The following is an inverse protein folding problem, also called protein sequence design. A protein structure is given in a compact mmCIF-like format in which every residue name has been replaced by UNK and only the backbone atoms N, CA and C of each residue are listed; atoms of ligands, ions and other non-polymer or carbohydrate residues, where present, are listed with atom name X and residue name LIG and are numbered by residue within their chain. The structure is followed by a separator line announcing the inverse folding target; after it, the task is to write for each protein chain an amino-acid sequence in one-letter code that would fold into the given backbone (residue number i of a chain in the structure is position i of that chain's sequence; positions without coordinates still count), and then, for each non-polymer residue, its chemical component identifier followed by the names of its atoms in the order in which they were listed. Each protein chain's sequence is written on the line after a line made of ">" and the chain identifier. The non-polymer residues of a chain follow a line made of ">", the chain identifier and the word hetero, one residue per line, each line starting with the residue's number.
data_IF_756210635155
#
_entry.id   IF_756210635155
#
_cell.length_a   1.000
_cell.length_b   1.000
_cell.length_c   1.000
_cell.angle_alpha   90.00
_cell.angle_beta   90.00
_cell.angle_gamma   90.00
#
_symmetry.space_group_name_H-M   'P 1'
#
loop_
_entity.id
_entity.type
_entity.pdbx_description
1 polymer ?
#
# COMPACT_ATOMS: atom_id res chain seq x y z
N UNK A 1 10.81 -23.57 -11.75
CA UNK A 1 10.32 -22.46 -13.16
C UNK A 1 11.55 -21.80 -13.70
N UNK A 2 11.59 -21.11 -15.19
CA UNK A 2 12.60 -20.65 -15.23
C UNK A 2 12.35 -18.92 -15.71
N UNK A 3 13.04 -18.39 -15.32
CA UNK A 3 13.19 -16.73 -16.24
C UNK A 3 13.79 -16.60 -16.92
N UNK A 4 13.66 -16.09 -18.35
CA UNK A 4 14.35 -15.06 -19.10
C UNK A 4 14.96 -13.29 -18.35
N UNK A 5 16.16 -13.76 -18.47
CA UNK A 5 16.83 -12.46 -18.02
C UNK A 5 16.82 -11.07 -19.20
N UNK A 6 15.68 -10.38 -19.17
CA UNK A 6 15.36 -9.06 -19.93
C UNK A 6 16.89 -8.00 -20.30
N UNK A 7 17.29 -8.05 -21.58
CA UNK A 7 18.35 -6.62 -21.44
C UNK A 7 17.61 -5.89 -22.69
N UNK A 8 18.44 -4.95 -22.95
CA UNK A 8 17.24 -3.97 -24.38
C UNK A 8 17.82 -4.30 -25.50
N UNK A 9 18.38 -5.54 -25.86
CA UNK A 9 18.89 -6.28 -27.13
C UNK A 9 17.96 -7.44 -27.25
N UNK A 10 17.45 -7.52 -26.18
CA UNK A 10 16.64 -9.35 -25.97
C UNK A 10 16.93 -9.98 -24.79
N UNK A 11 16.15 -11.11 -24.89
CA UNK A 11 16.74 -11.98 -23.35
C UNK A 11 17.85 -12.85 -23.58
N UNK A 12 18.78 -12.43 -22.26
CA UNK A 12 20.50 -13.25 -22.32
C UNK A 12 20.08 -13.55 -21.05
N UNK A 13 20.41 -15.61 -21.20
CA UNK A 13 20.43 -16.15 -19.79
C UNK A 13 19.22 -16.52 -19.35
N UNK A 14 18.94 -16.88 -18.79
CA UNK A 14 18.08 -17.78 -17.60
C UNK A 14 18.22 -17.61 -16.25
N UNK A 15 17.28 -17.55 -15.59
CA UNK A 15 17.03 -17.57 -13.81
C UNK A 15 16.32 -19.14 -13.33
N UNK A 16 17.00 -19.82 -12.33
CA UNK A 16 15.91 -20.84 -11.97
C UNK A 16 15.31 -20.12 -11.05
N UNK A 17 14.04 -20.37 -10.61
CA UNK A 17 13.59 -19.71 -9.38
C UNK A 17 12.40 -21.01 -8.84
N UNK A 18 12.09 -21.55 -7.72
CA UNK A 18 11.53 -22.19 -7.15
C UNK A 18 9.82 -21.94 -7.19
N UNK A 19 9.17 -23.38 -7.72
CA UNK A 19 7.82 -23.62 -8.08
C UNK A 19 6.76 -23.26 -7.24
N UNK A 20 7.50 -23.16 -6.03
CA UNK A 20 6.59 -23.14 -4.47
C UNK A 20 6.13 -21.95 -4.13
N UNK A 21 7.04 -20.30 -4.96
CA UNK A 21 7.17 -19.66 -4.84
C UNK A 21 6.32 -18.57 -6.04
N UNK A 22 6.57 -19.29 -7.29
CA UNK A 22 6.23 -18.38 -8.64
C UNK A 22 5.31 -19.27 -9.17
N UNK A 23 4.90 -20.57 -8.81
CA UNK A 23 4.07 -21.52 -9.81
C UNK A 23 2.75 -21.69 -9.07
N UNK A 24 2.32 -20.80 -7.72
CA UNK A 24 0.77 -20.97 -7.13
C UNK A 24 -0.11 -20.47 -8.03
N UNK A 25 -1.30 -20.82 -7.59
CA UNK A 25 -2.10 -20.76 -8.59
C UNK A 25 -3.16 -19.38 -7.59
N UNK A 26 -4.31 -18.58 -9.00
CA UNK A 26 -4.51 -17.57 -8.25
C UNK A 26 -5.65 -17.83 -7.49
N UNK A 27 -5.69 -16.88 -6.09
CA UNK A 27 -6.91 -16.99 -5.32
C UNK A 27 -7.36 -15.50 -4.89
N UNK A 28 -8.37 -15.34 -5.98
CA UNK A 28 -8.89 -13.96 -6.06
C UNK A 28 -9.27 -13.55 -4.66
N UNK A 29 -9.79 -14.53 -3.50
CA UNK A 29 -10.71 -13.77 -2.26
C UNK A 29 -9.60 -13.31 -1.44
N UNK A 30 -8.09 -14.55 -1.57
CA UNK A 30 -7.20 -14.33 -0.52
C UNK A 30 -6.66 -13.23 -1.06
N UNK A 31 -6.14 -12.91 -2.02
CA UNK A 31 -5.65 -11.59 -2.38
C UNK A 31 -6.45 -10.27 -2.37
N UNK A 32 -7.87 -9.96 -2.49
CA UNK A 32 -8.84 -9.18 -2.20
C UNK A 32 -8.38 -8.94 -0.95
N UNK A 33 -8.78 -9.74 0.46
CA UNK A 33 -8.32 -9.78 1.60
C UNK A 33 -7.23 -9.48 1.91
N UNK A 34 -6.22 -9.76 1.61
CA UNK A 34 -4.39 -8.94 1.99
C UNK A 34 -4.81 -7.67 0.93
N UNK A 35 -5.03 -7.16 0.15
CA UNK A 35 -5.55 -5.69 -0.31
C UNK A 35 -6.03 -4.97 0.53
N UNK A 36 -7.63 -5.41 1.13
CA UNK A 36 -8.14 -4.49 1.78
C UNK A 36 -7.80 -4.04 2.99
N UNK A 37 -7.16 -5.24 4.06
CA UNK A 37 -6.25 -5.32 5.02
C UNK A 37 -5.12 -4.23 5.14
N UNK A 38 -4.43 -4.36 4.00
CA UNK A 38 -3.13 -3.58 4.03
C UNK A 38 -3.57 -1.65 3.54
N UNK A 39 -4.33 -1.72 3.05
CA UNK A 39 -5.68 -0.74 2.68
C UNK A 39 -6.00 0.29 4.06
N UNK A 40 -6.63 -0.90 4.52
CA UNK A 40 -7.16 -0.25 6.01
C UNK A 40 -6.23 -0.01 7.12
N UNK A 41 -5.06 -0.56 7.08
CA UNK A 41 -4.53 -0.24 8.11
C UNK A 41 -3.31 1.07 7.67
N UNK A 42 -3.41 1.44 6.13
CA UNK A 42 -2.55 2.52 5.70
C UNK A 42 -3.23 4.11 6.14
N UNK A 43 -5.16 3.96 6.73
CA UNK A 43 -5.52 4.65 7.69
C UNK A 43 -5.52 5.88 9.17
N UNK A 44 -4.84 6.83 8.80
CA UNK A 44 -4.76 7.23 10.11
C UNK A 44 -5.63 6.96 10.87
N UNK A 45 -7.01 7.38 10.84
CA UNK A 45 -7.93 7.27 11.51
C UNK A 45 -8.11 8.58 12.63
N UNK A 46 -7.43 9.58 12.48
CA UNK A 46 -7.11 10.60 13.43
C UNK A 46 -8.05 11.80 13.73
N UNK A 47 -9.45 11.19 12.86
CA UNK A 47 -10.72 12.72 13.24
C UNK A 47 -11.12 12.47 14.47
N UNK A 48 -12.19 13.65 14.92
CA UNK A 48 -12.42 13.53 15.84
C UNK A 48 -13.61 14.63 15.98
N UNK A 49 -14.77 14.08 16.65
CA UNK A 49 -15.83 15.29 17.62
C UNK A 49 -15.82 15.36 18.65
N UNK A 50 -16.36 16.36 19.23
CA UNK A 50 -16.87 16.95 20.38
C UNK A 50 -18.33 15.96 20.82
N UNK A 51 -18.39 15.15 21.29
CA UNK A 51 -19.99 14.57 22.03
C UNK A 51 -20.19 15.72 23.57
N UNK A 52 -21.18 15.72 23.86
CA UNK A 52 -21.86 16.46 25.16
C UNK A 52 -20.72 16.32 26.64
N UNK A 53 -20.04 15.58 26.82
CA UNK A 53 -18.72 15.75 27.57
C UNK A 53 -17.89 16.53 27.53
N UNK A 54 -17.31 16.61 25.95
CA UNK A 54 -16.34 16.80 25.18
C UNK A 54 -16.27 18.38 25.09
N UNK A 55 -17.40 18.82 24.90
CA UNK A 55 -17.90 20.52 24.71
C UNK A 55 -17.42 21.25 26.14
N UNK A 56 -17.52 22.20 25.79
CA UNK A 56 -16.93 23.61 27.15
C UNK A 56 -18.41 23.65 27.31
N UNK A 57 -18.43 24.13 28.49
CA UNK A 57 -19.32 24.87 29.68
C UNK A 57 -20.97 23.91 30.08
N UNK A 58 -21.82 24.15 30.75
CA UNK A 58 -22.90 23.46 30.64
C UNK A 58 -22.72 22.86 32.10
N UNK A 59 -22.24 23.11 33.16
CA UNK A 59 -22.18 22.54 34.58
C UNK A 59 -23.44 23.16 35.63
N UNK A 60 -23.99 23.98 34.87
CA UNK A 60 -25.73 24.99 34.99
C UNK A 60 -26.59 24.47 34.25
N UNK A 61 -27.76 24.07 35.02
CA UNK A 61 -29.12 24.14 33.90
C UNK A 61 -29.33 25.27 33.80
N UNK A 62 -29.67 25.87 32.59
CA UNK A 62 -30.08 26.47 31.55
C UNK A 62 -31.53 27.26 32.51
N UNK A 63 -32.57 26.46 32.86
CA UNK A 63 -33.61 27.32 33.13
C UNK A 63 -34.02 26.07 34.23
N UNK A 64 -35.16 27.04 35.30
CA UNK A 64 -36.01 25.53 36.16
C UNK A 64 -36.67 25.31 35.20
N UNK A 65 -37.38 24.00 35.60
CA UNK A 65 -38.03 22.79 35.49
C UNK A 65 -39.35 22.97 34.52
N UNK A 66 -39.81 23.60 35.49
CA UNK A 66 -41.27 24.37 35.30
C UNK A 66 -41.65 25.49 35.15
N UNK A 67 -42.65 26.21 34.69
CA UNK A 67 -42.99 27.47 34.57
C UNK A 67 -42.88 28.12 33.56
N UNK A 68 -41.45 27.88 32.69
CA UNK A 68 -40.89 28.55 31.81
C UNK A 68 -41.99 28.74 30.64
N UNK A 69 -42.64 28.00 29.63
CA UNK A 69 -43.33 27.91 28.99
C UNK A 69 -42.29 27.25 27.57
N UNK A 70 -40.86 26.70 28.09
CA UNK A 70 -39.91 26.11 26.73
C UNK A 70 -39.58 24.59 27.43
N UNK A 71 -39.57 23.92 26.31
CA UNK A 71 -38.57 22.26 26.93
C UNK A 71 -38.59 22.06 27.71
N UNK A 72 -38.25 21.20 28.49
CA UNK A 72 -37.17 20.97 29.24
C UNK A 72 -35.40 20.66 28.97
N UNK A 73 -34.73 21.31 29.65
CA UNK A 73 -33.53 21.24 29.37
C UNK A 73 -32.86 20.84 30.70
N UNK A 74 -31.81 19.59 30.34
CA UNK A 74 -30.72 19.65 31.68
C UNK A 74 -29.21 20.61 31.34
N UNK A 75 -28.85 20.58 30.11
CA UNK A 75 -27.72 21.22 30.34
C UNK A 75 -27.69 21.96 28.49
N UNK A 76 -27.27 23.62 28.19
CA UNK A 76 -26.75 24.10 27.22
C UNK A 76 -25.94 22.63 26.37
N UNK A 77 -25.36 21.70 26.42
CA UNK A 77 -24.35 20.91 25.62
C UNK A 77 -25.35 19.91 24.92
N UNK A 78 -26.49 19.80 25.25
CA UNK A 78 -26.86 18.72 24.54
C UNK A 78 -27.26 19.27 22.94
N UNK A 79 -27.06 17.76 22.25
CA UNK A 79 -26.93 18.03 20.72
C UNK A 79 -28.01 18.68 20.30
N UNK A 80 -29.30 18.73 20.61
CA UNK A 80 -30.34 19.07 20.27
C UNK A 80 -30.30 21.22 20.55
N UNK A 81 -28.86 21.48 20.88
CA UNK A 81 -29.02 22.97 21.48
C UNK A 81 -27.67 23.45 20.72
N UNK A 82 -27.56 24.55 19.78
CA UNK A 82 -26.62 25.32 18.57
C UNK A 82 -25.59 25.51 19.87
N UNK A 83 -24.46 24.93 19.34
CA UNK A 83 -23.09 24.69 19.91
C UNK A 83 -22.84 23.66 21.17
N UNK A 84 -24.23 22.37 21.48
CA UNK A 84 -23.73 21.62 21.68
C UNK A 84 -23.20 20.10 20.92
N UNK A 85 -22.73 19.39 21.53
CA UNK A 85 -22.03 18.06 21.51
C UNK A 85 -22.77 17.64 20.20
N UNK A 86 -22.02 16.60 19.92
CA UNK A 86 -22.53 15.56 18.41
C UNK A 86 -22.78 14.28 19.59
N UNK A 87 -24.32 14.10 18.66
CA UNK A 87 -25.13 12.40 19.34
C UNK A 87 -23.90 11.68 19.27
N UNK A 88 -23.48 10.99 18.11
CA UNK A 88 -22.41 9.93 17.65
C UNK A 88 -21.36 10.81 17.30
N UNK A 89 -20.56 11.23 18.49
CA UNK A 89 -18.87 11.77 18.06
C UNK A 89 -18.64 10.83 17.27
N UNK A 90 -17.92 10.95 15.96
CA UNK A 90 -16.79 10.29 15.75
C UNK A 90 -15.43 10.47 16.28
N UNK A 91 -15.05 9.65 17.25
CA UNK A 91 -13.62 9.44 18.13
C UNK A 91 -12.09 8.58 17.10
N UNK A 92 -11.06 8.66 17.62
CA UNK A 92 -10.14 8.37 16.02
C UNK A 92 -10.44 6.90 16.79
N UNK A 93 -9.78 6.25 15.82
CA UNK A 93 -10.18 4.66 15.32
C UNK A 93 -9.27 3.97 14.37
N UNK A 94 -8.28 3.36 15.01
CA UNK A 94 -7.76 2.13 14.30
C UNK A 94 -8.88 1.22 13.36
N UNK A 95 -8.47 1.11 12.17
CA UNK A 95 -8.22 0.55 11.07
C UNK A 95 -8.28 -0.70 10.54
N UNK A 96 -6.56 -0.95 11.61
CA UNK A 96 -6.27 -1.80 10.77
C UNK A 96 -7.01 -3.50 11.15
N UNK A 97 -6.69 -4.11 10.14
CA UNK A 97 -7.44 -5.50 10.60
C UNK A 97 -6.02 -6.91 9.91
N UNK A 98 -6.41 -7.63 11.08
CA UNK A 98 -5.28 -8.43 11.76
C UNK A 98 -5.59 -9.51 10.41
N UNK A 99 -4.52 -9.91 9.68
CA UNK A 99 -3.97 -10.83 8.92
C UNK A 99 -3.06 -11.94 9.25
N UNK A 100 -3.83 -13.41 8.79
CA UNK A 100 -2.35 -14.25 9.19
C UNK A 100 -1.33 -14.47 8.36
N UNK A 101 0.04 -14.60 9.32
CA UNK A 101 1.34 -14.60 8.39
C UNK A 101 1.11 -15.31 6.83
N UNK A 102 0.39 -16.74 7.47
CA UNK A 102 0.38 -17.76 6.06
C UNK A 102 -0.15 -17.10 5.51
N UNK A 103 -1.26 -16.86 5.55
CA UNK A 103 -2.25 -15.95 4.39
C UNK A 103 -1.74 -15.01 3.66
N UNK A 104 -0.89 -13.92 4.47
CA UNK A 104 -0.14 -12.59 3.91
C UNK A 104 0.81 -13.73 2.56
N UNK A 105 1.78 -14.49 2.89
CA UNK A 105 2.60 -15.11 2.02
C UNK A 105 2.25 -15.96 0.96
N UNK A 106 0.81 -16.64 1.31
CA UNK A 106 0.46 -17.46 0.63
C UNK A 106 -0.34 -16.52 -0.63
N UNK A 107 -1.16 -14.89 0.26
CA UNK A 107 -1.37 -14.14 -1.26
C UNK A 107 -0.43 -13.66 -1.70
N UNK A 108 0.72 -13.06 -1.21
CA UNK A 108 1.92 -12.53 -2.11
C UNK A 108 2.07 -13.66 -3.21
N UNK A 109 2.78 -15.53 -2.94
CA UNK A 109 3.13 -16.07 -4.07
C UNK A 109 2.17 -16.07 -5.16
N UNK A 110 1.05 -16.13 -4.95
CA UNK A 110 -0.65 -16.18 -5.72
C UNK A 110 -0.33 -14.55 -6.73
N UNK A 111 -0.09 -13.33 -6.16
CA UNK A 111 0.18 -12.51 -6.97
C UNK A 111 1.21 -12.01 -7.57
N UNK A 112 2.51 -12.82 -7.47
CA UNK A 112 3.98 -12.70 -7.96
C UNK A 112 3.40 -13.81 -9.07
N UNK A 113 3.19 -15.35 -8.77
CA UNK A 113 2.86 -16.41 -10.23
C UNK A 113 2.26 -15.56 -10.84
N UNK A 114 1.03 -14.92 -10.34
CA UNK A 114 -0.34 -13.97 -11.74
C UNK A 114 0.55 -13.45 -12.32
N UNK A 115 1.41 -12.24 -11.66
CA UNK A 115 2.34 -11.48 -12.69
C UNK A 115 2.93 -11.84 -13.56
N UNK A 116 3.41 -12.94 -13.66
CA UNK A 116 4.37 -14.06 -14.15
C UNK A 116 3.57 -15.03 -15.07
N UNK A 117 2.24 -15.27 -15.05
CA UNK A 117 1.85 -15.63 -15.94
C UNK A 117 1.18 -15.22 -17.08
N UNK A 118 1.03 -13.31 -16.52
CA UNK A 118 0.71 -12.57 -17.42
C UNK A 118 1.62 -11.48 -18.05
N UNK A 119 3.07 -12.41 -17.90
CA UNK A 119 4.55 -11.71 -18.55
C UNK A 119 4.02 -10.54 -17.81
N UNK A 120 4.28 -9.79 -16.55
CA UNK A 120 3.90 -8.43 -16.59
C UNK A 120 5.20 -8.47 -15.38
N UNK A 121 5.93 -9.81 -14.90
CA UNK A 121 6.95 -9.71 -14.22
C UNK A 121 8.40 -9.84 -15.34
N UNK A 122 9.03 -8.65 -15.30
CA UNK A 122 10.65 -8.67 -16.22
C UNK A 122 11.87 -8.97 -15.38
N UNK A 123 12.53 -9.50 -16.20
CA UNK A 123 13.80 -10.10 -14.51
C UNK A 123 15.27 -9.40 -15.20
N UNK A 124 15.65 -8.66 -14.73
CA UNK A 124 17.00 -7.68 -15.44
C UNK A 124 18.13 -7.97 -14.23
N UNK A 125 19.23 -8.24 -15.31
CA UNK A 125 20.68 -8.68 -14.15
C UNK A 125 20.84 -7.77 -12.80
N UNK A 126 20.78 -6.07 -13.39
CA UNK A 126 20.95 -4.99 -12.51
C UNK A 126 20.25 -3.82 -13.13
N UNK A 127 19.54 -3.17 -11.91
CA UNK A 127 19.28 -1.91 -12.48
C UNK A 127 19.49 -0.97 -11.61
N UNK A 128 21.11 -0.24 -11.87
CA UNK A 128 21.42 1.05 -11.37
C UNK A 128 21.25 2.09 -11.97
N UNK A 129 21.68 3.40 -11.49
CA UNK A 129 21.83 4.84 -12.38
C UNK A 129 23.35 5.61 -11.72
N UNK A 130 23.66 5.51 -12.07
CA UNK A 130 25.27 6.67 -11.87
C UNK A 130 24.66 7.63 -11.46
N UNK A 131 24.06 9.00 -12.17
CA UNK A 131 23.63 9.84 -11.54
C UNK A 131 21.94 10.11 -10.83
N UNK A 132 21.65 10.55 -10.31
CA UNK A 132 19.99 11.12 -9.58
C UNK A 132 19.49 11.83 -10.52
N UNK A 133 19.09 11.79 -12.23
CA UNK A 133 18.41 12.34 -12.82
C UNK A 133 17.20 11.74 -13.44
N UNK A 134 16.24 12.11 -13.50
CA UNK A 134 14.88 11.45 -13.68
C UNK A 134 14.97 11.56 -15.43
N UNK A 135 15.32 12.26 -16.15
CA UNK A 135 15.49 12.05 -17.24
C UNK A 135 16.29 10.86 -17.91
N UNK A 136 17.37 10.39 -17.02
CA UNK A 136 18.15 8.87 -17.18
C UNK A 136 17.54 7.83 -16.81
N UNK A 137 16.81 7.80 -15.98
CA UNK A 137 15.98 6.86 -15.70
C UNK A 137 14.55 6.81 -16.65
N UNK A 138 13.90 7.71 -17.18
CA UNK A 138 12.80 7.49 -18.49
C UNK A 138 13.63 7.05 -19.51
N UNK A 139 15.09 6.93 -19.81
CA UNK A 139 15.61 7.02 -20.91
C UNK A 139 15.75 5.58 -21.08
N UNK A 140 16.26 5.13 -19.79
CA UNK A 140 16.65 3.90 -19.31
C UNK A 140 14.99 2.79 -19.28
N UNK A 141 14.25 3.12 -19.09
CA UNK A 141 12.77 2.28 -18.65
C UNK A 141 12.27 2.45 -20.17
N UNK A 142 12.52 3.46 -20.87
CA UNK A 142 12.12 3.15 -22.35
C UNK A 142 12.85 2.16 -22.99
N UNK A 143 14.06 2.10 -23.20
CA UNK A 143 14.78 1.23 -23.91
C UNK A 143 14.29 -0.32 -23.50
N UNK A 144 13.80 -0.37 -22.57
CA UNK A 144 12.42 -1.34 -21.74
C UNK A 144 11.33 -1.90 -22.17
N UNK A 145 10.64 -0.47 -23.58
CA UNK A 145 9.35 0.00 -23.33
C UNK A 145 8.68 -0.12 -22.38
N UNK A 146 8.95 0.41 -20.91
CA UNK A 146 8.55 0.78 -20.04
C UNK A 146 8.21 2.08 -19.83
N UNK A 147 6.72 2.56 -19.94
CA UNK A 147 6.44 3.91 -19.61
C UNK A 147 5.68 3.70 -17.82
N UNK A 148 5.41 2.49 -17.27
CA UNK A 148 4.76 2.56 -16.38
C UNK A 148 5.36 1.41 -15.38
N UNK A 149 6.16 1.24 -14.05
CA UNK A 149 7.04 -0.11 -13.76
C UNK A 149 7.12 0.26 -12.38
N UNK A 150 6.96 -1.03 -11.90
CA UNK A 150 7.59 -0.99 -10.14
C UNK A 150 8.82 -1.69 -10.38
N UNK A 151 9.51 -1.08 -10.12
CA UNK A 151 11.21 -1.13 -9.87
C UNK A 151 11.22 -1.85 -8.45
N UNK A 152 11.80 -3.20 -8.30
CA UNK A 152 12.40 -4.23 -7.30
C UNK A 152 13.86 -4.08 -7.21
N UNK A 153 14.62 -3.85 -6.17
CA UNK A 153 15.74 -3.89 -6.11
C UNK A 153 15.97 -4.55 -4.59
N UNK A 154 17.26 -5.27 -4.73
CA UNK A 154 17.77 -6.02 -3.83
C UNK A 154 18.39 -5.07 -2.18
N UNK A 155 18.37 -4.36 -2.57
CA UNK A 155 18.50 -2.62 -1.72
C UNK A 155 18.83 -1.58 -2.64
N UNK A 156 17.81 -0.48 -2.57
CA UNK A 156 17.19 0.99 -3.32
C UNK A 156 18.76 1.50 -2.88
N UNK A 157 19.07 1.90 -4.29
CA UNK A 157 19.98 2.74 -4.84
C UNK A 157 19.27 4.17 -4.37
N UNK A 158 20.31 5.32 -3.99
CA UNK A 158 20.28 6.44 -3.28
C UNK A 158 19.54 7.18 -4.72
N UNK A 159 20.52 7.05 -5.87
CA UNK A 159 20.50 7.74 -7.16
C UNK A 159 19.38 7.34 -7.76
N UNK A 160 18.77 5.80 -7.95
CA UNK A 160 17.38 5.66 -8.41
C UNK A 160 16.49 5.81 -8.01
N UNK A 161 16.59 6.46 -6.09
CA UNK A 161 14.95 6.51 -5.69
C UNK A 161 14.87 7.72 -5.64
N UNK A 162 16.20 8.75 -5.74
CA UNK A 162 16.02 10.41 -6.01
C UNK A 162 15.51 10.65 -7.56
N UNK A 163 16.02 9.64 -8.63
CA UNK A 163 15.42 9.38 -10.03
C UNK A 163 13.95 9.59 -9.92
N UNK A 164 13.63 8.76 -9.37
CA UNK A 164 12.15 8.29 -9.25
C UNK A 164 11.50 8.88 -8.71
N UNK A 165 11.14 9.57 -7.36
CA UNK A 165 10.21 10.16 -6.07
C UNK A 165 9.07 11.14 -7.50
N UNK A 166 9.79 11.87 -8.10
CA UNK A 166 8.99 12.72 -9.21
C UNK A 166 8.22 11.92 -10.09
N UNK A 167 8.61 10.94 -10.61
CA UNK A 167 7.38 10.37 -11.46
C UNK A 167 6.18 9.33 -10.51
N UNK A 168 5.21 9.82 -10.78
CA UNK A 168 3.67 9.39 -10.63
C UNK A 168 4.04 7.82 -10.85
N UNK A 169 4.46 7.73 -11.65
CA UNK A 169 4.09 6.46 -13.02
C UNK A 169 5.28 4.70 -12.26
N UNK A 170 6.30 5.75 -11.53
CA UNK A 170 7.27 4.67 -11.51
C UNK A 170 7.98 4.86 -9.80
N UNK A 171 7.41 3.57 -9.39
CA UNK A 171 8.11 3.33 -7.68
C UNK A 171 9.17 2.46 -7.90
N UNK A 172 10.11 2.79 -6.92
CA UNK A 172 10.98 1.89 -6.50
C UNK A 172 11.39 1.22 -5.22
N UNK A 173 11.46 -0.11 -5.21
CA UNK A 173 11.07 -0.53 -4.04
C UNK A 173 12.05 -1.63 -3.50
N UNK A 174 12.54 -1.60 -2.48
CA UNK A 174 13.47 -2.88 -1.66
C UNK A 174 12.63 -4.33 -2.03
N UNK A 175 13.22 -5.78 -2.07
CA UNK A 175 12.17 -6.85 -2.14
C UNK A 175 11.69 -7.14 -0.74
N UNK A 176 12.66 -6.18 0.23
CA UNK A 176 11.69 -7.13 1.56
C UNK A 176 10.37 -6.08 1.87
N UNK A 177 10.54 -4.71 1.26
CA UNK A 177 9.13 -3.52 1.78
C UNK A 177 7.96 -3.89 0.29
N UNK A 178 8.42 -4.78 -0.47
CA UNK A 178 7.32 -5.09 -1.43
C UNK A 178 5.89 -5.06 -0.59
N UNK A 179 5.07 -4.87 -1.14
CA UNK A 179 3.18 -4.66 -0.84
C UNK A 179 2.81 -5.55 -1.85
N UNK A 180 1.74 -5.64 -1.78
CA UNK A 180 0.35 -6.88 -2.36
C UNK A 180 -0.10 -5.01 -3.41
N UNK A 181 -0.37 -3.83 -3.17
CA UNK A 181 -0.99 -3.18 -3.44
C UNK A 181 0.18 -2.62 -5.15
N UNK A 182 0.99 -2.09 -4.55
CA UNK A 182 2.29 -1.80 -5.84
C UNK A 182 2.17 -2.83 -6.85
N UNK A 183 2.44 -4.19 -6.36
CA UNK A 183 2.67 -5.52 -7.21
C UNK A 183 1.24 -5.20 -8.56
N UNK A 184 -0.08 -4.96 -7.64
CA UNK A 184 -0.83 -5.13 -8.29
C UNK A 184 -1.51 -3.42 -9.02
N UNK A 185 -0.89 -2.54 -8.73
CA UNK A 185 -0.99 -1.57 -9.25
C UNK A 185 -0.15 -1.07 -10.74
N UNK A 186 0.77 -0.95 -10.48
CA UNK A 186 1.62 -1.37 -11.89
C UNK A 186 1.73 -2.15 -12.49
N UNK A 187 1.62 -1.60 -14.17
CA UNK A 187 1.42 -2.66 -15.50
C UNK A 187 2.09 -3.77 -15.60
N UNK A 188 4.00 -3.02 -15.47
CA UNK A 188 5.42 -4.05 -14.61
C UNK A 188 5.73 -3.91 -13.46
N UNK A 189 6.53 -5.04 -13.64
CA UNK A 189 6.81 -5.37 -12.46
C UNK A 189 8.69 -5.44 -13.28
N UNK A 190 9.58 -4.53 -13.01
CA UNK A 190 10.86 -4.80 -13.07
C UNK A 190 11.37 -4.76 -12.21
N UNK A 191 12.60 -6.82 -11.76
CA UNK A 191 12.59 -7.58 -10.50
C UNK A 191 14.34 -7.41 -10.96
N UNK A 192 15.22 -6.93 -10.04
CA UNK A 192 16.53 -7.47 -10.47
C UNK A 192 16.90 -8.92 -9.84
N UNK A 193 17.89 -9.48 -10.84
CA UNK A 193 17.94 -11.22 -10.31
C UNK A 193 18.49 -11.11 -8.85
N UNK A 194 19.32 -10.73 -8.15
CA UNK A 194 19.13 -10.13 -6.92
C UNK A 194 18.24 -10.01 -5.90
N UNK A 195 16.81 -9.46 -6.12
CA UNK A 195 15.83 -9.31 -5.95
C UNK A 195 14.80 -9.88 -5.89
N UNK A 196 14.72 -10.84 -6.68
CA UNK A 196 13.91 -11.76 -7.25
C UNK A 196 14.66 -13.11 -6.41
N UNK A 197 15.42 -13.47 -5.85
CA UNK A 197 16.42 -14.38 -5.26
C UNK A 197 15.58 -13.99 -4.14
N UNK A 198 15.68 -12.70 -3.16
CA UNK A 198 15.28 -12.74 -2.08
C UNK A 198 14.06 -12.57 -1.60
N UNK A 199 13.08 -12.33 -2.78
CA UNK A 199 12.07 -12.46 -2.60
C UNK A 199 11.56 -13.87 -2.69
N UNK A 200 12.37 -14.71 -3.27
CA UNK A 200 11.92 -16.36 -3.09
C UNK A 200 12.17 -16.71 -1.38
N UNK A 201 13.08 -16.29 -1.35
CA UNK A 201 13.60 -16.64 0.32
C UNK A 201 12.65 -16.01 1.04
N UNK A 202 12.00 -14.66 1.14
CA UNK A 202 10.94 -14.80 2.28
C UNK A 202 9.98 -14.86 1.91
N UNK A 203 8.95 -15.77 0.37
CA UNK A 203 7.80 -16.31 0.24
C UNK A 203 8.03 -17.76 0.51
N UNK A 204 9.04 -18.38 0.56
CA UNK A 204 9.39 -19.62 0.56
C UNK A 204 9.05 -20.20 2.01
#
# INVERSE_FOLDING_TARGET
>A
MEFAIATPRGNEGTVEVSEAAFGKEFNQDLVHQTVVAFLAGARQGTRAQKNRSAVSGGGRKPFRQKGTGRARAGTIRSPIWRGGGVTFAAQPQDHSQKLNRKMYRSAMRSIVSELARQDRLIVVQDFSLETPKTKALIAKLAEFGLSEALIVTEEVNENLYLSSRNLHKVEVCDAAAVDPVSLINFDKVLVTVAALKKLEEILV
#
